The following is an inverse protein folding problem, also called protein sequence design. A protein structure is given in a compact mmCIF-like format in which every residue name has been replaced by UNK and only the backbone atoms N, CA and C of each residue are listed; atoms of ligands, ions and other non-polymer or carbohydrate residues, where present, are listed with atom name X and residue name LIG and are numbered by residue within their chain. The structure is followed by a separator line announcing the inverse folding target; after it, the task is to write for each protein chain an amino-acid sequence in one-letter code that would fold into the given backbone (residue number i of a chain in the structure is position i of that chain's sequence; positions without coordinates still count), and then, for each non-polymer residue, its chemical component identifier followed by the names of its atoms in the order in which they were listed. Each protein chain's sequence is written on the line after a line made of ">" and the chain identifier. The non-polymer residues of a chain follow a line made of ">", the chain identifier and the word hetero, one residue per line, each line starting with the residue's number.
data_IF_916897423559
#
_entry.id   IF_916897423559
#
_cell.length_a   1.000
_cell.length_b   1.000
_cell.length_c   1.000
_cell.angle_alpha   90.00
_cell.angle_beta   90.00
_cell.angle_gamma   90.00
#
_symmetry.space_group_name_H-M   'P 1'
#
loop_
_entity.id
_entity.type
_entity.pdbx_description
1 polymer ?
#
# COMPACT_ATOMS: atom_id res chain seq x y z
N UNK A 1 14.69 -3.47 -24.55
CA UNK A 1 13.46 -3.15 -23.21
C UNK A 1 13.13 -1.83 -23.27
N UNK A 2 12.43 -1.34 -22.98
CA UNK A 2 11.70 0.05 -22.48
C UNK A 2 12.53 0.54 -20.99
N UNK A 3 13.50 1.46 -20.93
CA UNK A 3 13.57 1.77 -19.39
C UNK A 3 12.64 1.69 -18.57
N UNK A 4 12.47 1.12 -17.62
CA UNK A 4 11.12 0.92 -16.94
C UNK A 4 11.44 2.23 -15.68
N UNK A 5 10.26 3.32 -15.86
CA UNK A 5 11.02 4.33 -14.44
C UNK A 5 11.26 3.54 -13.30
N UNK A 6 11.56 3.41 -12.31
CA UNK A 6 12.16 3.11 -10.79
C UNK A 6 11.16 4.29 -10.01
N UNK A 7 10.01 3.37 -9.81
CA UNK A 7 9.10 3.63 -8.90
C UNK A 7 9.34 4.17 -7.58
N UNK A 8 9.66 5.29 -7.06
CA UNK A 8 10.49 5.33 -5.32
C UNK A 8 9.02 5.56 -4.21
N UNK A 9 9.84 5.36 -3.05
CA UNK A 9 8.69 5.48 -2.30
C UNK A 9 8.51 6.64 -1.64
N UNK A 10 8.93 7.83 -2.79
CA UNK A 10 8.49 9.06 -2.88
C UNK A 10 7.49 9.41 -4.05
N UNK A 11 7.54 8.69 -4.68
CA UNK A 11 6.65 8.52 -5.49
C UNK A 11 4.84 7.77 -5.57
N UNK A 12 5.06 6.94 -4.45
CA UNK A 12 4.28 5.93 -3.67
C UNK A 12 3.82 7.08 -2.86
N UNK A 13 4.73 7.94 -2.16
CA UNK A 13 3.52 9.02 -0.90
C UNK A 13 2.83 9.97 -1.71
N UNK A 14 3.16 10.09 -2.98
CA UNK A 14 2.36 11.50 -4.06
C UNK A 14 1.33 10.71 -4.24
N UNK A 15 1.48 9.43 -5.14
CA UNK A 15 0.05 8.81 -5.47
C UNK A 15 -1.36 8.22 -4.20
N UNK A 16 -0.49 8.49 -3.04
CA UNK A 16 -1.48 8.00 -1.62
C UNK A 16 -2.28 9.61 -1.36
N UNK A 17 -1.09 10.64 -1.48
CA UNK A 17 -1.63 12.12 -1.38
C UNK A 17 -2.72 12.14 -2.40
N UNK A 18 -2.23 12.44 -3.76
CA UNK A 18 -3.11 12.41 -4.64
C UNK A 18 -4.71 11.90 -4.46
N UNK A 19 -4.73 10.66 -3.92
CA UNK A 19 -6.17 10.02 -4.02
C UNK A 19 -6.77 10.74 -2.20
N UNK A 20 -5.73 11.02 -1.43
CA UNK A 20 -6.12 11.55 -0.31
C UNK A 20 -6.91 13.09 -0.51
N UNK A 21 -6.56 13.88 -0.91
CA UNK A 21 -6.86 15.22 -1.93
C UNK A 21 -7.74 14.88 -2.62
N UNK A 22 -8.08 14.35 -3.58
CA UNK A 22 -9.26 13.75 -4.27
C UNK A 22 -10.49 12.82 -3.77
N UNK A 23 -10.33 12.90 -2.24
CA UNK A 23 -11.79 12.09 -1.51
C UNK A 23 -11.71 10.73 -1.59
N UNK A 24 -10.95 10.13 -2.07
CA UNK A 24 -10.67 8.64 -2.38
C UNK A 24 -10.70 8.24 -0.85
N UNK A 25 -10.15 8.83 0.14
CA UNK A 25 -9.63 8.44 1.28
C UNK A 25 -10.05 9.53 2.14
N UNK A 26 -11.68 9.22 2.87
CA UNK A 26 -12.21 9.88 3.77
C UNK A 26 -11.38 9.67 5.14
N UNK A 27 -10.36 10.18 6.10
CA UNK A 27 -9.42 10.46 7.08
C UNK A 27 -10.62 10.04 8.23
N UNK A 28 -11.48 11.06 8.00
CA UNK A 28 -12.70 10.72 9.01
C UNK A 28 -13.43 9.06 9.56
N UNK A 29 -12.76 8.38 9.34
CA UNK A 29 -13.39 7.01 9.80
C UNK A 29 -12.49 5.91 9.04
N UNK A 30 -11.25 6.06 9.30
CA UNK A 30 -9.77 4.66 9.11
C UNK A 30 -10.18 4.84 10.93
N UNK A 31 -11.25 3.73 11.25
CA UNK A 31 -11.33 3.48 12.61
C UNK A 31 -11.69 2.06 12.44
N UNK A 32 -11.01 0.75 11.90
CA UNK A 32 -11.19 -0.18 12.43
C UNK A 32 -12.50 -0.70 11.21
N UNK A 33 -12.85 -0.53 10.90
CA UNK A 33 -13.48 -1.54 9.92
C UNK A 33 -14.26 -0.90 7.99
N UNK A 34 -13.25 0.11 7.56
CA UNK A 34 -13.80 -0.12 6.41
C UNK A 34 -12.84 -0.12 5.19
N UNK A 35 -12.63 -1.70 4.98
CA UNK A 35 -11.87 -1.95 4.10
C UNK A 35 -12.71 -1.68 2.70
N UNK A 36 -12.30 -0.42 2.12
CA UNK A 36 -12.44 0.08 0.69
C UNK A 36 -11.13 -0.77 0.14
N UNK A 37 -11.76 -1.68 -0.75
CA UNK A 37 -10.74 -1.81 -2.24
C UNK A 37 -10.07 -1.18 -2.75
N UNK A 38 -9.54 -0.17 -2.43
CA UNK A 38 -8.75 0.75 -3.10
C UNK A 38 -7.57 0.85 -3.98
N UNK A 39 -6.89 -0.77 -3.64
CA UNK A 39 -5.86 -1.09 -4.44
C UNK A 39 -5.49 -1.10 -5.75
N UNK A 40 -7.31 -0.86 -6.91
CA UNK A 40 -7.15 -0.15 -8.35
C UNK A 40 -6.95 0.89 -8.40
N UNK A 41 -7.28 1.68 -7.63
CA UNK A 41 -7.17 3.37 -8.04
C UNK A 41 -5.43 3.62 -7.51
N UNK A 42 -4.74 2.57 -6.25
CA UNK A 42 -3.44 2.74 -6.08
C UNK A 42 -3.15 2.31 -7.32
N UNK A 43 -3.01 1.52 -8.37
CA UNK A 43 -2.73 0.95 -9.43
C UNK A 43 -2.77 1.70 -10.61
N UNK A 44 -3.62 2.25 -11.04
CA UNK A 44 -4.45 3.27 -11.83
C UNK A 44 -3.13 4.74 -11.32
N UNK A 45 -3.44 5.09 -10.21
CA UNK A 45 -2.61 6.46 -10.51
C UNK A 45 -0.94 5.96 -10.77
N UNK A 46 -0.36 4.49 -10.38
CA UNK A 46 0.73 4.65 -10.50
C UNK A 46 1.05 4.04 -11.94
N UNK A 47 0.02 3.55 -12.89
CA UNK A 47 0.30 3.34 -14.32
C UNK A 47 0.39 5.03 -14.26
N UNK A 48 -0.49 5.91 -14.69
CA UNK A 48 -0.63 7.29 -14.64
C UNK A 48 0.18 7.72 -14.51
N UNK A 49 1.39 7.95 -13.42
CA UNK A 49 2.18 8.50 -13.58
C UNK A 49 3.50 7.85 -14.19
N UNK A 50 3.34 7.19 -15.14
CA UNK A 50 4.63 5.95 -15.98
C UNK A 50 4.80 4.62 -15.56
N UNK A 51 4.51 4.18 -14.41
CA UNK A 51 4.82 2.94 -14.18
C UNK A 51 4.45 1.80 -15.16
N UNK A 52 5.00 0.48 -15.43
CA UNK A 52 4.64 -0.17 -16.56
C UNK A 52 5.36 -1.25 -15.56
N UNK A 53 5.51 -2.25 -14.53
CA UNK A 53 5.47 -3.31 -14.12
C UNK A 53 4.18 -3.84 -13.87
N UNK A 54 4.02 -5.23 -13.37
CA UNK A 54 2.95 -5.94 -13.29
C UNK A 54 2.63 -5.60 -11.65
N UNK A 55 1.85 -4.90 -11.26
CA UNK A 55 1.62 -4.77 -10.07
C UNK A 55 0.20 -5.60 -9.74
N UNK A 56 0.45 -6.03 -7.88
CA UNK A 56 -0.66 -7.01 -7.36
C UNK A 56 -0.83 -6.38 -6.26
N UNK A 57 -2.18 -6.47 -6.07
CA UNK A 57 -2.83 -6.08 -4.68
C UNK A 57 -2.53 -7.15 -4.04
N UNK A 58 -2.23 -6.97 -2.68
CA UNK A 58 -2.05 -8.21 -1.64
C UNK A 58 -3.40 -7.46 -0.22
N UNK A 59 -3.40 -8.41 0.08
CA UNK A 59 -3.81 -8.04 1.77
C UNK A 59 -3.87 -9.20 2.99
N UNK A 60 -3.53 -8.70 4.16
CA UNK A 60 -3.27 -9.86 4.97
C UNK A 60 -4.08 -9.48 6.11
N UNK A 61 -5.17 -10.50 6.82
CA UNK A 61 -5.48 -10.02 8.11
C UNK A 61 -4.70 -10.68 9.45
N UNK A 62 -4.65 -9.46 10.44
CA UNK A 62 -3.81 -9.80 11.63
C UNK A 62 -5.26 -9.49 12.76
N UNK A 63 -4.86 -10.73 13.71
CA UNK A 63 -6.25 -10.99 14.35
C UNK A 63 -6.50 -9.44 15.15
N UNK A 64 -5.65 -9.34 15.79
CA UNK A 64 -5.02 -7.80 16.66
C UNK A 64 -4.89 -6.48 15.93
N UNK A 65 -5.23 -6.24 15.16
CA UNK A 65 -4.51 -5.23 14.23
C UNK A 65 -5.66 -5.31 13.35
N UNK A 66 -6.35 -5.66 12.72
CA UNK A 66 -7.18 -5.64 11.68
C UNK A 66 -6.53 -6.68 10.27
N UNK A 67 -7.43 -6.36 9.13
CA UNK A 67 -6.68 -6.21 7.76
C UNK A 67 -5.35 -5.34 6.72
N UNK A 68 -4.53 -5.39 6.49
CA UNK A 68 -4.10 -4.67 6.01
C UNK A 68 -3.67 -4.91 4.48
N UNK A 69 -3.67 -4.16 3.99
CA UNK A 69 -3.15 -4.08 2.27
C UNK A 69 -2.31 -3.26 1.85
N UNK A 70 -1.68 -3.67 0.75
CA UNK A 70 -0.45 -3.28 0.29
C UNK A 70 -0.05 -3.90 -1.46
N UNK A 71 0.54 -3.31 -2.12
CA UNK A 71 0.66 -3.28 -3.48
C UNK A 71 2.37 -3.65 -4.15
N UNK A 72 2.32 -4.80 -4.45
CA UNK A 72 3.56 -5.16 -5.01
C UNK A 72 3.84 -5.27 -6.68
N UNK A 73 5.30 -4.95 -6.90
CA UNK A 73 5.64 -5.58 -8.38
C UNK A 73 6.45 -6.76 -8.02
N UNK A 74 5.76 -7.80 -8.94
CA UNK A 74 5.88 -9.32 -9.07
C UNK A 74 7.52 -9.46 -9.84
N UNK A 75 8.05 -7.97 -10.25
CA UNK A 75 9.53 -8.44 -10.78
C UNK A 75 10.59 -7.87 -9.66
N UNK A 76 10.07 -7.35 -8.79
CA UNK A 76 10.82 -6.17 -7.68
C UNK A 76 11.27 -7.32 -6.55
N UNK A 77 9.66 -7.60 -6.05
CA UNK A 77 9.91 -8.54 -5.10
C UNK A 77 8.77 -9.66 -4.91
N UNK A 78 9.25 -10.79 -4.18
CA UNK A 78 8.39 -12.20 -4.45
C UNK A 78 7.51 -11.69 -2.81
N UNK A 79 6.13 -12.09 -3.48
CA UNK A 79 4.83 -12.08 -2.01
C UNK A 79 5.78 -12.72 -0.90
N UNK A 80 6.42 -13.78 -0.64
CA UNK A 80 6.96 -14.06 0.62
C UNK A 80 7.57 -13.16 1.19
N UNK A 81 8.96 -11.92 0.15
CA UNK A 81 9.34 -11.30 0.83
C UNK A 81 8.49 -9.84 1.48
N UNK A 82 7.91 -9.90 0.69
CA UNK A 82 6.68 -8.68 0.76
C UNK A 82 5.88 -8.65 2.07
N UNK A 83 5.51 -9.93 2.20
CA UNK A 83 4.45 -10.50 3.61
C UNK A 83 5.60 -10.52 4.47
N UNK A 84 6.88 -10.77 4.57
CA UNK A 84 7.70 -10.22 6.05
C UNK A 84 8.23 -8.51 6.34
N UNK A 85 8.08 -8.26 5.21
CA UNK A 85 8.30 -6.21 4.93
C UNK A 85 7.09 -6.00 5.96
N UNK A 86 5.92 -6.24 5.83
CA UNK A 86 4.42 -6.28 6.39
C UNK A 86 4.52 -6.26 7.36
N UNK A 87 4.81 -8.07 7.59
CA UNK A 87 4.66 -8.28 9.18
C UNK A 87 5.68 -7.55 9.96
N UNK A 88 6.78 -7.07 9.73
CA UNK A 88 7.91 -6.32 10.52
C UNK A 88 7.12 -4.70 10.75
N UNK A 89 6.44 -4.21 9.58
CA UNK A 89 5.82 -2.73 9.47
C UNK A 89 4.76 -2.94 10.75
N UNK A 90 3.65 -3.65 10.81
CA UNK A 90 2.43 -3.82 11.50
C UNK A 90 3.19 -4.75 12.87
N UNK A 91 4.36 -4.99 13.48
CA UNK A 91 4.80 -5.72 14.56
C UNK A 91 5.38 -4.56 15.39
N UNK A 92 6.12 -3.23 14.24
CA UNK A 92 6.44 -1.84 14.59
C UNK A 92 5.40 -0.69 14.63
N UNK A 93 4.13 -1.02 14.21
CA UNK A 93 3.44 0.01 13.93
C UNK A 93 2.70 -0.51 15.52
N UNK A 94 2.25 -1.89 15.98
CA UNK A 94 1.75 -1.76 17.53
C UNK A 94 2.45 -1.39 18.09
N UNK A 95 4.18 -2.00 18.48
CA UNK A 95 4.92 -1.31 19.31
C UNK A 95 4.62 0.20 19.67
N UNK A 96 4.36 0.88 18.39
CA UNK A 96 4.13 2.23 18.93
C UNK A 96 2.76 3.02 18.96
N UNK A 97 1.92 2.12 18.74
CA UNK A 97 0.42 2.63 18.91
C UNK A 97 -0.19 2.08 20.33
N UNK A 98 0.37 1.66 20.97
CA UNK A 98 0.22 0.79 22.27
C UNK A 98 0.96 1.65 23.48
N UNK A 99 2.03 2.84 23.15
CA UNK A 99 2.91 3.94 24.08
C UNK A 99 2.31 5.04 23.83
N UNK A 100 1.34 5.45 23.77
CA UNK A 100 0.26 6.66 23.92
C UNK A 100 -0.16 5.96 25.04
#
# INVERSE_FOLDING_TARGET
>A
MQEQKTITVKDCKKAYNHLVENGYFSEKHIYDLYIDHRDKEVIEVLYQMGYKGELLALGDFYPEYGAFYYVIDLERISPIEAKKIIDNYIANWANNSFKE
#
